data_IF_502097428771
#
_entry.id   IF_502097428771
#
_cell.length_a   1.000
_cell.length_b   1.000
_cell.length_c   1.000
_cell.angle_alpha   90.00
_cell.angle_beta   90.00
_cell.angle_gamma   90.00
#
_symmetry.space_group_name_H-M   'P 1'
#
loop_
_entity.id
_entity.type
_entity.pdbx_description
1 polymer ?
#
# COMPACT_ATOMS: atom_id res chain seq x y z
N UNK A 1 -31.78 -26.46 20.44
CA UNK A 1 -32.79 -26.06 19.65
C UNK A 1 -32.84 -24.46 19.91
N UNK A 2 -32.13 -23.69 19.53
CA UNK A 2 -32.12 -21.96 20.15
C UNK A 2 -32.29 -21.27 18.72
N UNK A 3 -33.47 -20.81 19.32
CA UNK A 3 -34.35 -20.09 18.16
C UNK A 3 -33.48 -18.45 17.33
N UNK A 4 -32.78 -18.70 16.55
CA UNK A 4 -32.18 -17.18 16.44
C UNK A 4 -33.63 -16.34 16.21
N UNK A 5 -32.88 -15.32 16.67
CA UNK A 5 -34.53 -13.97 17.25
C UNK A 5 -34.15 -13.26 15.98
N UNK A 6 -35.25 -13.10 14.96
CA UNK A 6 -35.39 -12.95 13.52
C UNK A 6 -36.08 -11.25 13.76
N UNK A 7 -36.05 -10.75 14.97
CA UNK A 7 -36.68 -9.65 15.44
C UNK A 7 -35.32 -8.51 15.58
N UNK A 8 -34.05 -9.12 16.16
CA UNK A 8 -33.18 -8.41 16.08
C UNK A 8 -32.28 -7.93 15.09
N UNK A 9 -32.53 -8.51 13.98
CA UNK A 9 -31.84 -8.98 12.16
C UNK A 9 -32.67 -7.51 11.54
N UNK A 10 -33.93 -7.94 12.31
CA UNK A 10 -35.00 -6.69 11.05
C UNK A 10 -34.57 -5.34 11.87
N UNK A 11 -34.56 -5.31 13.07
CA UNK A 11 -34.20 -3.90 13.91
C UNK A 11 -33.48 -3.15 13.69
N UNK A 12 -32.35 -4.19 13.55
CA UNK A 12 -30.87 -3.22 12.35
C UNK A 12 -30.93 -3.12 11.33
N UNK A 13 -31.50 -4.29 10.68
CA UNK A 13 -31.82 -3.82 8.96
C UNK A 13 -32.19 -2.37 8.86
N UNK A 14 -33.76 -2.08 9.99
CA UNK A 14 -34.24 -0.89 9.91
C UNK A 14 -33.54 0.49 10.51
N UNK A 15 -32.72 -0.12 11.58
CA UNK A 15 -31.65 1.44 11.77
C UNK A 15 -30.71 1.74 10.60
N UNK A 16 -30.03 0.73 10.04
CA UNK A 16 -29.07 1.27 9.00
C UNK A 16 -29.67 1.86 7.55
N UNK A 17 -31.03 1.46 7.58
CA UNK A 17 -31.98 2.26 6.25
C UNK A 17 -31.92 3.47 6.70
N UNK A 18 -32.53 4.36 8.01
CA UNK A 18 -32.49 5.24 8.32
C UNK A 18 -31.92 6.33 8.40
N UNK A 19 -30.49 5.81 8.35
CA UNK A 19 -29.56 7.10 8.31
C UNK A 19 -28.49 7.59 7.18
N UNK A 20 -29.34 6.67 6.13
CA UNK A 20 -28.65 7.70 4.61
C UNK A 20 -29.78 7.73 4.13
N UNK A 21 -30.88 7.92 3.93
CA UNK A 21 -31.58 8.77 3.27
C UNK A 21 -31.40 10.18 3.76
N UNK A 22 -30.96 10.83 3.41
CA UNK A 22 -30.97 12.49 3.36
C UNK A 22 -32.52 12.77 2.43
N UNK A 23 -33.54 13.37 3.13
CA UNK A 23 -34.75 13.32 2.59
C UNK A 23 -35.28 14.92 1.64
N UNK A 24 -34.08 14.50 0.72
CA UNK A 24 -34.23 14.96 -0.45
C UNK A 24 -35.42 15.37 -1.13
N UNK A 25 -36.43 16.77 -0.38
CA UNK A 25 -37.64 17.27 -0.18
C UNK A 25 -37.85 16.63 -2.57
N UNK A 26 -39.25 16.04 -2.63
CA UNK A 26 -39.45 16.23 -3.96
C UNK A 26 -39.51 17.51 -5.13
N UNK A 27 -39.59 18.24 -4.11
CA UNK A 27 -39.23 19.73 -4.47
C UNK A 27 -37.94 20.20 -5.17
N UNK A 28 -36.93 19.91 -3.96
CA UNK A 28 -35.72 20.15 -4.84
C UNK A 28 -35.44 19.39 -5.75
N UNK A 29 -35.74 18.06 -5.85
CA UNK A 29 -35.77 17.20 -7.31
C UNK A 29 -36.59 18.18 -8.25
N UNK A 30 -37.65 18.57 -8.15
CA UNK A 30 -38.32 19.37 -9.64
C UNK A 30 -37.99 20.59 -9.61
N UNK A 31 -37.29 21.73 -8.70
CA UNK A 31 -36.55 22.78 -8.68
C UNK A 31 -35.28 22.35 -9.74
N UNK A 32 -34.35 21.21 -9.50
CA UNK A 32 -33.22 20.92 -9.90
C UNK A 32 -33.63 21.00 -11.46
N UNK A 33 -34.81 19.41 -11.46
CA UNK A 33 -35.17 19.44 -13.13
C UNK A 33 -35.86 20.81 -14.28
N UNK A 34 -36.46 22.05 -13.30
CA UNK A 34 -36.61 23.02 -14.11
C UNK A 34 -35.70 23.68 -14.27
N UNK A 35 -34.59 23.92 -13.22
CA UNK A 35 -33.46 24.98 -13.90
C UNK A 35 -32.59 23.76 -14.94
N UNK A 36 -32.39 22.71 -14.70
CA UNK A 36 -31.18 22.13 -15.34
C UNK A 36 -32.24 21.63 -16.88
N UNK A 37 -33.25 21.45 -17.18
CA UNK A 37 -33.72 21.03 -18.53
C UNK A 37 -35.00 22.22 -18.95
N UNK A 38 -35.22 23.09 -18.54
CA UNK A 38 -36.64 24.15 -18.74
C UNK A 38 -35.91 25.57 -18.94
N UNK A 39 -35.58 25.98 -17.57
CA UNK A 39 -34.64 27.71 -17.66
C UNK A 39 -33.51 27.73 -19.07
N UNK A 40 -32.55 26.89 -19.34
CA UNK A 40 -31.53 27.28 -20.66
C UNK A 40 -32.37 27.50 -22.02
N UNK A 41 -33.75 26.46 -21.98
CA UNK A 41 -34.63 27.34 -23.30
C UNK A 41 -35.65 28.70 -23.51
N UNK A 42 -35.92 29.05 -21.92
CA UNK A 42 -36.48 30.13 -21.63
C UNK A 42 -35.52 31.20 -22.00
N UNK A 43 -34.11 31.22 -21.56
CA UNK A 43 -33.06 31.88 -21.66
C UNK A 43 -32.91 31.87 -23.02
N UNK A 44 -32.65 31.19 -23.65
CA UNK A 44 -32.43 30.72 -24.82
C UNK A 44 -33.30 31.36 -26.27
N UNK A 45 -34.93 31.67 -25.66
CA UNK A 45 -35.76 32.27 -26.30
C UNK A 45 -35.71 33.82 -25.97
N UNK A 46 -35.49 34.36 -24.64
CA UNK A 46 -35.28 35.79 -24.24
C UNK A 46 -33.94 36.29 -25.44
N UNK A 47 -32.66 35.71 -25.22
CA UNK A 47 -31.63 36.52 -25.50
C UNK A 47 -32.01 36.30 -27.59
N UNK A 48 -32.78 34.74 -27.97
CA UNK A 48 -33.02 35.01 -29.57
C UNK A 48 -33.81 36.09 -29.60
N UNK A 49 -35.06 36.66 -29.10
CA UNK A 49 -35.64 37.66 -29.13
C UNK A 49 -35.16 39.22 -28.84
N UNK A 50 -34.21 39.23 -27.62
CA UNK A 50 -33.22 40.58 -27.86
C UNK A 50 -32.56 40.48 -28.99
N UNK A 51 -31.91 39.46 -29.87
CA UNK A 51 -31.06 39.64 -30.87
C UNK A 51 -32.28 39.79 -32.35
N UNK A 52 -33.33 39.72 -32.40
CA UNK A 52 -34.06 39.86 -33.41
C UNK A 52 -33.88 38.41 -33.98
N UNK A 53 -33.50 37.44 -33.35
CA UNK A 53 -32.99 35.80 -34.47
C UNK A 53 -33.96 34.88 -33.74
N UNK A 54 -35.48 35.40 -33.84
CA UNK A 54 -36.31 34.47 -33.22
C UNK A 54 -36.45 32.60 -33.78
N UNK A 55 -35.88 32.86 -34.93
CA UNK A 55 -36.10 31.02 -36.21
C UNK A 55 -34.93 30.21 -35.07
N UNK A 56 -33.41 31.18 -34.59
CA UNK A 56 -32.49 30.23 -33.58
C UNK A 56 -33.16 30.14 -32.23
N UNK A 57 -34.01 30.41 -31.50
CA UNK A 57 -33.99 30.12 -29.93
C UNK A 57 -34.38 28.79 -29.76
N UNK A 58 -34.74 27.83 -30.43
CA UNK A 58 -34.29 26.78 -30.09
C UNK A 58 -32.46 26.24 -30.21
N UNK A 59 -32.08 26.63 -31.05
CA UNK A 59 -30.34 26.27 -31.18
C UNK A 59 -29.89 27.41 -30.01
N UNK A 60 -29.89 28.12 -29.32
CA UNK A 60 -29.62 28.35 -28.42
C UNK A 60 -29.64 28.03 -26.87
N UNK A 61 -30.98 27.64 -27.09
CA UNK A 61 -31.21 26.94 -25.99
C UNK A 61 -30.64 25.52 -25.87
N UNK A 62 -29.96 25.21 -26.95
CA UNK A 62 -29.48 24.07 -26.96
C UNK A 62 -28.29 24.05 -26.47
N UNK A 63 -27.81 25.44 -26.60
CA UNK A 63 -26.53 25.42 -26.70
C UNK A 63 -25.99 25.66 -25.39
N UNK A 64 -26.92 26.36 -24.35
CA UNK A 64 -27.08 26.86 -22.99
C UNK A 64 -27.27 25.43 -21.87
N UNK A 65 -28.24 24.50 -22.72
CA UNK A 65 -28.37 23.23 -22.37
C UNK A 65 -27.35 22.41 -22.18
N UNK A 66 -26.67 21.92 -23.22
CA UNK A 66 -25.78 21.22 -23.03
C UNK A 66 -23.92 21.75 -22.31
N UNK A 67 -24.09 23.85 -22.54
CA UNK A 67 -23.32 23.81 -21.50
C UNK A 67 -23.32 24.07 -19.82
N UNK A 68 -24.97 24.19 -19.50
CA UNK A 68 -25.23 23.58 -18.28
C UNK A 68 -25.14 21.98 -17.60
N UNK A 69 -25.10 20.85 -18.39
CA UNK A 69 -24.58 20.00 -18.73
C UNK A 69 -23.31 19.81 -18.05
N UNK A 70 -22.51 20.29 -19.11
CA UNK A 70 -21.18 20.46 -18.92
C UNK A 70 -20.32 21.41 -17.74
N UNK A 71 -21.32 21.99 -17.09
CA UNK A 71 -20.73 22.59 -16.13
C UNK A 71 -21.08 21.92 -15.01
N UNK A 72 -22.15 21.28 -14.62
CA UNK A 72 -23.03 20.03 -13.76
C UNK A 72 -21.86 19.56 -12.22
N UNK A 73 -20.67 18.99 -12.94
CA UNK A 73 -19.68 18.19 -12.32
C UNK A 73 -18.88 19.77 -11.52
N UNK A 74 -18.97 20.28 -11.89
CA UNK A 74 -18.23 21.75 -10.93
C UNK A 74 -18.81 22.43 -10.27
N UNK A 75 -20.32 22.54 -10.81
CA UNK A 75 -21.34 23.01 -9.74
C UNK A 75 -21.38 22.28 -8.44
N UNK A 76 -21.79 20.63 -8.53
CA UNK A 76 -21.69 19.90 -7.33
C UNK A 76 -20.57 20.00 -6.59
N UNK A 77 -19.14 19.78 -7.12
CA UNK A 77 -18.11 19.92 -6.67
C UNK A 77 -17.70 21.12 -5.73
N UNK A 78 -18.48 22.11 -5.95
CA UNK A 78 -18.45 23.76 -5.09
C UNK A 78 -19.70 23.16 -4.44
N UNK A 79 -20.86 23.22 -4.37
CA UNK A 79 -21.61 22.87 -3.53
C UNK A 79 -21.31 21.76 -2.45
N UNK A 80 -20.71 20.86 -2.50
CA UNK A 80 -20.38 20.14 -1.76
C UNK A 80 -19.13 20.31 -1.13
N UNK A 81 -18.42 21.77 -1.16
CA UNK A 81 -17.25 22.31 -0.33
C UNK A 81 -16.02 21.66 -0.69
N UNK A 82 -15.94 21.39 -1.60
CA UNK A 82 -14.46 20.75 -2.65
C UNK A 82 -14.16 22.25 -3.47
N UNK A 83 -12.89 21.84 -3.34
CA UNK A 83 -11.93 22.38 -4.90
C UNK A 83 -12.94 21.97 -5.99
N UNK A 84 -13.45 23.29 -7.09
CA UNK A 84 -13.50 22.75 -8.55
C UNK A 84 -12.71 22.08 -9.02
N UNK A 85 -11.31 22.21 -8.91
CA UNK A 85 -10.15 21.53 -9.43
C UNK A 85 -10.18 20.06 -9.33
N UNK A 86 -11.10 19.58 -8.36
CA UNK A 86 -11.28 18.04 -7.76
C UNK A 86 -11.96 17.92 -9.25
N UNK A 87 -13.02 18.37 -9.75
CA UNK A 87 -13.63 17.71 -10.58
C UNK A 87 -13.06 17.48 -12.31
N UNK A 88 -11.90 18.41 -12.57
CA UNK A 88 -10.95 18.11 -13.88
C UNK A 88 -9.45 17.22 -13.40
N UNK A 89 -9.31 16.07 -13.33
CA UNK A 89 -8.08 15.22 -13.21
C UNK A 89 -6.70 16.30 -14.28
N UNK A 90 -6.16 16.85 -13.50
CA UNK A 90 -4.80 17.79 -14.15
C UNK A 90 -4.07 16.89 -13.64
N UNK A 91 -2.59 16.68 -15.16
CA UNK A 91 -1.31 16.18 -14.99
C UNK A 91 -0.37 16.80 -14.51
N UNK A 92 0.55 15.93 -14.34
CA UNK A 92 2.03 16.73 -13.14
C UNK A 92 2.11 18.31 -13.69
N UNK A 93 1.56 18.95 -15.08
CA UNK A 93 2.58 20.27 -15.65
C UNK A 93 1.47 21.04 -15.04
N UNK A 94 0.08 21.22 -14.55
CA UNK A 94 -0.99 21.86 -13.86
C UNK A 94 -1.47 21.63 -12.44
N UNK A 95 -1.11 20.24 -12.08
CA UNK A 95 -1.26 20.03 -10.73
C UNK A 95 -0.12 20.31 -10.15
N UNK A 96 1.36 20.51 -10.86
CA UNK A 96 2.16 19.91 -9.65
C UNK A 96 2.47 18.90 -9.33
N UNK A 97 3.58 17.91 -8.92
CA UNK A 97 3.88 17.02 -8.34
C UNK A 97 5.02 16.09 -8.64
N UNK A 98 5.84 15.10 -8.20
CA UNK A 98 7.05 14.48 -8.91
C UNK A 98 6.87 13.42 -9.99
N UNK A 99 7.94 13.09 -10.56
CA UNK A 99 8.38 12.47 -11.42
C UNK A 99 9.88 12.09 -10.82
N UNK A 100 9.41 10.16 -10.88
CA UNK A 100 10.73 9.83 -10.14
C UNK A 100 11.14 8.59 -10.73
N UNK A 101 12.46 8.29 -11.21
CA UNK A 101 12.93 7.37 -12.06
C UNK A 101 13.71 6.30 -11.22
N UNK A 102 13.27 4.96 -10.63
CA UNK A 102 14.04 4.25 -10.00
C UNK A 102 14.90 3.42 -10.87
N UNK A 103 16.05 2.92 -10.66
CA UNK A 103 16.63 1.65 -10.98
C UNK A 103 16.95 0.31 -10.21
N UNK A 104 17.14 -0.82 -11.31
CA UNK A 104 16.87 -2.19 -10.60
C UNK A 104 18.23 -2.36 -10.08
N UNK A 105 18.11 -2.56 -9.07
CA UNK A 105 19.86 -3.05 -8.03
C UNK A 105 20.32 -4.67 -9.15
N UNK A 106 20.87 -4.12 -9.86
CA UNK A 106 21.27 -5.78 -10.52
C UNK A 106 22.32 -6.56 -9.87
N UNK A 107 22.74 -6.00 -9.02
CA UNK A 107 24.12 -6.46 -7.91
C UNK A 107 23.38 -7.16 -6.64
N UNK A 108 21.95 -7.25 -6.20
CA UNK A 108 21.66 -7.51 -5.49
C UNK A 108 20.55 -8.42 -5.99
N UNK A 109 20.75 -8.92 -7.02
CA UNK A 109 19.65 -9.78 -7.75
C UNK A 109 20.07 -10.93 -7.68
N UNK A 110 19.16 -12.17 -7.61
CA UNK A 110 19.79 -13.31 -7.99
C UNK A 110 19.06 -13.96 -9.25
N UNK A 111 17.85 -12.84 -9.67
CA UNK A 111 17.50 -13.36 -10.93
C UNK A 111 17.94 -12.55 -12.08
N UNK A 112 17.64 -13.01 -13.13
CA UNK A 112 18.40 -12.23 -14.31
C UNK A 112 16.74 -11.20 -14.83
N UNK A 113 17.14 -10.29 -15.34
CA UNK A 113 15.91 -9.78 -15.45
C UNK A 113 15.52 -9.43 -16.41
N UNK A 114 14.59 -10.03 -16.79
CA UNK A 114 13.23 -10.16 -17.88
C UNK A 114 12.20 -9.31 -17.89
N UNK A 115 11.39 -9.11 -19.23
CA UNK A 115 10.43 -8.39 -19.65
C UNK A 115 9.30 -8.79 -18.78
N UNK A 116 9.27 -9.93 -18.54
CA UNK A 116 7.73 -10.16 -17.26
C UNK A 116 8.17 -10.04 -15.93
N UNK A 117 9.37 -10.06 -15.50
CA UNK A 117 9.84 -9.49 -14.27
C UNK A 117 9.55 -7.87 -13.97
N UNK A 118 9.83 -7.15 -15.30
CA UNK A 118 9.77 -6.01 -15.03
C UNK A 118 8.55 -5.62 -14.99
N UNK A 119 7.48 -6.17 -15.70
CA UNK A 119 6.03 -5.86 -15.83
C UNK A 119 5.58 -6.66 -14.70
N UNK A 120 5.84 -7.57 -13.68
CA UNK A 120 5.39 -8.13 -12.51
C UNK A 120 5.53 -6.82 -11.78
N UNK A 121 6.89 -6.05 -11.43
CA UNK A 121 7.22 -5.28 -10.84
C UNK A 121 6.56 -3.46 -10.53
N UNK A 122 6.35 -3.42 -12.07
CA UNK A 122 5.36 -2.15 -12.60
C UNK A 122 3.77 -2.55 -11.87
N UNK A 123 3.70 -3.84 -12.02
CA UNK A 123 2.03 -3.57 -11.60
C UNK A 123 1.93 -3.65 -9.96
N UNK A 124 3.31 -4.33 -9.51
CA UNK A 124 3.53 -4.77 -7.86
C UNK A 124 3.44 -3.22 -7.46
N UNK A 125 4.52 -2.37 -7.79
CA UNK A 125 5.05 -0.96 -7.59
C UNK A 125 3.30 -0.21 -7.56
N UNK A 126 2.64 0.12 -8.84
CA UNK A 126 1.33 0.55 -8.73
C UNK A 126 0.12 0.28 -8.00
N UNK A 127 0.43 -1.15 -7.59
CA UNK A 127 -0.62 -1.60 -5.95
C UNK A 127 -0.24 -1.10 -4.61
N UNK A 128 0.87 -0.75 -4.71
CA UNK A 128 1.19 -0.04 -3.64
C UNK A 128 0.86 1.07 -3.48
N UNK A 129 1.59 1.93 -4.41
CA UNK A 129 1.38 3.34 -4.36
C UNK A 129 -0.19 3.87 -4.40
N UNK A 130 -0.85 3.35 -5.17
CA UNK A 130 -2.61 3.62 -5.38
C UNK A 130 -3.32 2.03 -5.40
N UNK A 131 -3.33 1.58 -4.17
CA UNK A 131 -3.90 0.06 -3.89
C UNK A 131 -5.80 0.32 -4.38
N UNK A 132 -6.53 1.35 -4.17
CA UNK A 132 -7.41 1.54 -4.92
C UNK A 132 -7.80 1.97 -6.35
N UNK A 133 -7.02 2.21 -7.12
CA UNK A 133 -7.05 2.66 -8.45
C UNK A 133 -7.66 4.10 -8.21
N UNK A 134 -7.84 4.53 -7.61
CA UNK A 134 -8.24 6.06 -7.46
C UNK A 134 -7.93 7.44 -7.91
N UNK A 135 -6.53 7.16 -7.45
CA UNK A 135 -5.74 7.84 -7.65
C UNK A 135 -5.41 8.14 -9.03
N UNK A 136 -4.30 9.41 -9.67
CA UNK A 136 -4.15 9.57 -10.59
C UNK A 136 -2.30 9.60 -11.03
N UNK A 137 -2.21 8.46 -10.58
CA UNK A 137 -0.52 8.35 -11.13
C UNK A 137 -0.35 7.04 -12.00
N UNK A 138 0.91 7.02 -12.14
CA UNK A 138 1.37 6.60 -13.74
C UNK A 138 3.02 5.83 -12.82
N UNK A 139 2.76 4.74 -13.35
CA UNK A 139 3.65 3.68 -13.00
C UNK A 139 4.52 3.17 -14.30
N UNK A 140 5.38 3.02 -15.45
CA UNK A 140 5.76 2.41 -16.27
C UNK A 140 7.10 2.41 -16.39
N UNK A 141 7.24 1.07 -17.39
CA UNK A 141 9.03 0.70 -17.34
C UNK A 141 9.21 1.62 -18.50
N UNK A 142 11.10 2.00 -18.09
CA UNK A 142 11.23 2.80 -19.20
C UNK A 142 12.85 2.48 -19.33
N UNK A 143 13.02 1.86 -20.40
CA UNK A 143 14.03 0.99 -21.10
C UNK A 143 14.31 -0.57 -20.33
N UNK A 144 14.88 -0.70 -20.03
CA UNK A 144 15.34 -2.57 -19.74
C UNK A 144 15.39 -2.59 -18.03
N UNK A 145 15.81 -1.52 -17.37
CA UNK A 145 16.15 -2.07 -16.15
C UNK A 145 15.66 -0.60 -15.46
N UNK A 146 14.66 0.18 -15.71
CA UNK A 146 14.36 1.32 -14.97
C UNK A 146 12.80 1.23 -14.90
N UNK A 147 11.97 2.19 -13.79
CA UNK A 147 10.64 2.27 -13.75
C UNK A 147 10.52 3.71 -13.13
N UNK A 148 9.27 4.29 -14.04
CA UNK A 148 9.71 5.53 -13.86
C UNK A 148 7.66 6.05 -12.79
N UNK A 149 7.87 6.92 -12.03
CA UNK A 149 6.90 6.85 -11.21
C UNK A 149 6.43 8.25 -11.30
N UNK A 150 5.06 8.48 -11.38
CA UNK A 150 4.61 10.05 -11.97
C UNK A 150 3.19 10.29 -10.80
N UNK A 151 3.63 11.37 -9.94
CA UNK A 151 2.22 11.48 -9.07
C UNK A 151 2.19 12.75 -8.74
N UNK A 152 1.08 13.23 -9.59
CA UNK A 152 0.51 14.12 -9.58
C UNK A 152 0.11 15.21 -8.33
N UNK A 153 0.09 16.21 -7.78
CA UNK A 153 -0.20 16.54 -6.90
C UNK A 153 0.29 16.60 -5.20
N UNK A 154 1.25 15.53 -5.57
CA UNK A 154 2.47 15.20 -4.33
C UNK A 154 2.91 16.48 -3.91
N UNK A 155 2.82 16.48 -2.29
CA UNK A 155 3.78 16.83 -1.79
C UNK A 155 5.27 16.28 -1.48
N UNK A 156 6.29 17.22 -0.30
CA UNK A 156 7.31 16.41 -0.11
C UNK A 156 7.43 15.32 0.71
N UNK A 157 6.03 15.11 1.60
CA UNK A 157 6.13 14.15 2.47
C UNK A 157 5.43 12.96 2.07
N UNK A 158 4.51 13.10 1.06
CA UNK A 158 4.12 11.95 -0.23
C UNK A 158 4.85 11.40 -0.72
N UNK A 159 6.22 12.03 -1.19
CA UNK A 159 7.28 12.04 -1.98
C UNK A 159 7.60 10.69 -1.15
N UNK A 160 8.33 11.75 0.11
CA UNK A 160 9.15 10.50 0.67
C UNK A 160 8.27 9.32 1.03
N UNK A 161 7.11 9.07 1.59
CA UNK A 161 6.62 7.96 1.79
C UNK A 161 6.48 6.91 0.41
N UNK A 162 6.48 7.82 -0.79
CA UNK A 162 5.95 6.95 -2.10
C UNK A 162 7.16 6.15 -2.20
N UNK A 163 8.31 6.95 -2.12
CA UNK A 163 9.46 6.14 -2.01
C UNK A 163 9.74 5.03 -0.83
N UNK A 164 9.34 5.24 -0.05
CA UNK A 164 9.87 4.42 1.25
C UNK A 164 9.09 2.90 0.78
N UNK A 165 7.87 3.25 0.13
CA UNK A 165 6.51 2.09 -0.14
C UNK A 165 7.44 1.50 -1.31
N UNK A 166 8.54 2.17 -2.41
CA UNK A 166 8.49 1.50 -3.63
C UNK A 166 9.88 0.61 -3.59
N UNK A 167 10.84 1.42 -2.67
CA UNK A 167 12.26 0.35 -2.61
C UNK A 167 11.67 -0.71 -1.58
N UNK A 168 10.85 -0.87 -0.67
CA UNK A 168 10.46 -1.97 0.37
C UNK A 168 10.73 -3.11 -0.69
N UNK A 169 11.22 -4.05 -0.22
CA UNK A 169 11.02 -5.28 -1.25
C UNK A 169 10.02 -5.95 -0.78
N UNK A 170 9.06 -6.31 0.33
CA UNK A 170 7.83 -6.82 0.68
C UNK A 170 7.97 -7.98 1.09
N UNK A 171 9.41 -8.45 1.21
CA UNK A 171 9.86 -10.03 1.52
C UNK A 171 9.89 -10.27 3.09
N UNK A 172 8.38 -11.28 2.51
CA UNK A 172 8.01 -11.63 4.40
C UNK A 172 8.52 -13.16 4.16
N UNK A 173 9.01 -13.59 5.36
CA UNK A 173 9.97 -15.01 5.76
C UNK A 173 9.09 -15.16 6.94
N UNK A 174 8.90 -16.45 7.51
CA UNK A 174 8.81 -16.99 8.55
C UNK A 174 9.92 -18.14 8.78
N UNK A 175 10.63 -17.89 9.95
CA UNK A 175 11.77 -18.65 10.36
C UNK A 175 11.87 -18.51 11.95
N UNK A 176 12.66 -19.95 12.28
CA UNK A 176 12.43 -20.31 13.48
C UNK A 176 14.09 -19.44 14.40
N UNK A 177 13.98 -18.89 15.73
CA UNK A 177 14.78 -18.37 16.27
C UNK A 177 15.56 -19.06 16.67
N UNK A 178 17.43 -19.53 16.58
CA UNK A 178 18.39 -20.49 17.12
C UNK A 178 18.09 -19.94 18.89
N UNK A 179 18.61 -21.73 19.24
CA UNK A 179 18.43 -21.33 20.38
C UNK A 179 19.94 -22.17 21.23
N UNK A 180 20.50 -22.33 22.05
CA UNK A 180 21.62 -22.94 22.71
C UNK A 180 21.21 -24.41 22.98
N UNK A 181 20.00 -24.66 23.41
CA UNK A 181 19.47 -25.84 23.47
C UNK A 181 19.60 -26.91 22.47
N UNK A 182 18.52 -26.60 21.49
CA UNK A 182 18.72 -27.16 20.22
C UNK A 182 19.65 -27.54 19.10
N UNK A 183 20.36 -25.98 19.51
CA UNK A 183 21.25 -25.59 18.11
C UNK A 183 22.75 -25.00 18.83
N UNK A 184 23.10 -25.82 20.16
CA UNK A 184 24.30 -25.76 20.69
C UNK A 184 25.41 -25.25 19.91
N UNK A 185 25.56 -26.20 18.82
CA UNK A 185 26.89 -26.56 17.44
C UNK A 185 26.79 -25.23 16.42
N UNK A 186 25.70 -25.22 16.34
CA UNK A 186 25.49 -24.03 15.39
C UNK A 186 25.63 -22.57 15.72
N UNK A 187 25.35 -22.37 16.78
CA UNK A 187 25.49 -21.12 17.91
C UNK A 187 26.74 -20.66 18.23
N UNK A 188 27.28 -21.32 18.50
CA UNK A 188 28.50 -21.85 18.67
C UNK A 188 30.05 -21.21 17.67
N UNK A 189 29.56 -21.94 16.38
CA UNK A 189 30.13 -22.09 14.99
C UNK A 189 29.42 -20.57 14.36
N UNK A 190 28.59 -19.86 15.12
CA UNK A 190 27.69 -18.73 14.45
C UNK A 190 28.47 -17.66 14.97
N UNK A 191 28.69 -17.89 16.66
CA UNK A 191 29.49 -16.68 17.18
C UNK A 191 31.10 -16.38 16.96
N UNK A 192 31.67 -17.51 16.27
CA UNK A 192 33.04 -17.72 15.88
C UNK A 192 33.22 -16.87 14.34
N UNK A 193 32.54 -17.14 13.88
CA UNK A 193 32.01 -16.35 12.42
C UNK A 193 31.83 -15.19 12.09
N UNK A 194 32.56 -14.17 11.95
CA UNK A 194 32.69 -12.91 11.57
C UNK A 194 31.16 -12.38 10.72
N UNK A 195 30.83 -13.60 9.54
CA UNK A 195 29.51 -13.43 8.89
C UNK A 195 28.46 -13.37 8.98
N UNK A 196 27.52 -12.94 8.50
CA UNK A 196 26.08 -13.02 8.82
C UNK A 196 25.69 -14.39 7.84
N UNK A 197 25.88 -15.09 7.44
CA UNK A 197 25.49 -16.56 7.18
C UNK A 197 26.16 -17.79 7.22
N UNK A 198 25.53 -18.16 7.88
CA UNK A 198 26.19 -20.10 8.30
C UNK A 198 25.89 -20.86 7.16
N UNK A 199 27.37 -21.31 6.57
CA UNK A 199 26.60 -22.37 5.36
C UNK A 199 27.38 -23.67 6.02
N UNK A 200 26.50 -24.80 5.42
CA UNK A 200 26.63 -26.34 5.52
C UNK A 200 28.03 -26.53 4.94
N UNK A 201 28.10 -27.89 4.58
CA UNK A 201 29.72 -28.34 4.06
C UNK A 201 29.15 -28.58 2.39
N UNK A 202 27.67 -27.79 2.15
CA UNK A 202 27.63 -27.80 0.25
C UNK A 202 27.36 -26.65 0.17
N UNK A 203 27.83 -25.64 0.99
CA UNK A 203 27.85 -23.85 1.15
C UNK A 203 26.71 -23.30 0.74
N UNK A 204 25.35 -24.17 1.40
CA UNK A 204 24.12 -23.99 1.47
C UNK A 204 23.85 -23.03 2.50
N UNK A 205 23.11 -21.82 2.42
CA UNK A 205 23.04 -21.18 4.09
C UNK A 205 22.04 -22.01 4.91
N UNK A 206 22.18 -22.25 6.15
CA UNK A 206 21.76 -23.20 7.28
C UNK A 206 21.10 -21.96 8.25
N UNK A 207 21.87 -21.16 8.60
CA UNK A 207 21.19 -20.07 9.88
C UNK A 207 21.64 -18.72 9.22
N UNK A 208 21.43 -17.70 9.45
CA UNK A 208 22.01 -16.22 8.97
C UNK A 208 21.32 -15.26 10.60
N UNK A 209 22.65 -14.17 10.73
CA UNK A 209 22.14 -13.13 11.59
C UNK A 209 21.56 -12.20 10.83
N UNK A 210 20.27 -11.89 11.82
CA UNK A 210 18.69 -11.08 11.31
C UNK A 210 18.96 -9.99 12.02
N UNK A 211 19.02 -8.41 11.68
CA UNK A 211 18.92 -7.24 12.47
C UNK A 211 17.12 -7.45 12.92
N UNK A 212 17.42 -6.75 14.11
CA UNK A 212 15.68 -6.83 14.64
C UNK A 212 15.53 -5.25 15.26
N UNK A 213 14.04 -5.27 14.93
CA UNK A 213 13.78 -3.80 14.75
C UNK A 213 13.59 -3.53 15.83
N UNK A 214 14.35 -2.38 15.90
CA UNK A 214 15.01 -1.68 17.64
C UNK A 214 13.38 -1.24 18.36
N UNK A 215 12.16 -1.46 17.91
CA UNK A 215 11.24 -1.17 18.98
C UNK A 215 10.77 -2.64 19.45
N UNK A 216 11.51 -3.61 19.80
CA UNK A 216 11.20 -5.15 20.02
C UNK A 216 12.35 -5.26 21.04
N UNK A 217 12.44 -5.00 21.77
CA UNK A 217 13.74 -5.65 22.97
C UNK A 217 13.73 -7.03 22.79
N UNK A 218 14.67 -7.67 22.06
CA UNK A 218 14.72 -9.39 22.21
C UNK A 218 15.52 -9.32 23.78
N UNK A 219 16.25 -8.74 23.79
CA UNK A 219 18.05 -9.28 25.31
C UNK A 219 16.80 -9.44 25.97
N UNK A 220 15.59 -9.19 26.51
CA UNK A 220 15.77 -10.33 27.87
C UNK A 220 14.79 -12.05 27.97
N UNK A 221 15.07 -12.51 26.93
CA UNK A 221 14.64 -13.76 26.64
C UNK A 221 16.03 -14.46 26.65
N UNK A 222 16.26 -15.00 27.49
CA UNK A 222 17.97 -15.69 27.69
C UNK A 222 18.20 -17.01 26.91
N UNK A 223 16.71 -17.30 26.27
CA UNK A 223 16.28 -18.90 25.41
C UNK A 223 17.10 -18.27 23.92
N UNK A 224 16.81 -16.99 23.43
CA UNK A 224 17.40 -16.22 22.22
C UNK A 224 19.21 -16.28 22.35
N UNK A 225 19.27 -16.33 20.49
CA UNK A 225 20.83 -15.81 20.60
C UNK A 225 21.31 -15.08 19.62
N UNK A 226 21.55 -13.77 20.88
CA UNK A 226 21.51 -12.27 20.32
C UNK A 226 22.82 -11.82 20.21
N UNK A 227 23.19 -10.74 19.54
CA UNK A 227 24.40 -10.38 18.95
C UNK A 227 24.82 -9.18 19.45
N UNK A 228 25.30 -7.60 19.88
CA UNK A 228 25.55 -6.07 19.46
C UNK A 228 26.40 -5.93 18.47
N UNK A 229 25.56 -5.02 17.42
CA UNK A 229 26.74 -4.94 16.13
C UNK A 229 26.08 -3.46 16.10
N UNK A 230 27.38 -2.76 14.80
CA UNK A 230 27.54 -1.69 15.07
C UNK A 230 26.83 -1.34 13.32
N UNK A 231 25.69 -0.24 13.14
CA UNK A 231 25.29 -0.13 11.84
C UNK A 231 26.28 0.80 11.38
N UNK A 232 26.22 0.99 9.75
CA UNK A 232 26.91 1.70 9.02
C UNK A 232 26.71 3.65 9.32
N UNK A 233 26.31 4.01 10.07
CA UNK A 233 25.68 5.31 10.06
C UNK A 233 26.24 5.51 12.09
N UNK A 234 26.71 4.45 12.67
CA UNK A 234 27.56 4.45 13.53
C UNK A 234 26.70 4.11 14.76
N UNK A 235 24.97 4.14 14.82
CA UNK A 235 24.35 3.51 15.47
C UNK A 235 24.96 1.85 16.07
N UNK A 236 24.21 1.31 17.41
CA UNK A 236 23.89 0.02 17.86
C UNK A 236 22.94 -0.16 17.53
N UNK A 237 22.77 -2.05 16.89
CA UNK A 237 21.93 -2.42 16.69
C UNK A 237 21.88 -3.74 17.13
N UNK A 238 20.59 -5.13 17.31
CA UNK A 238 20.85 -5.99 17.76
C UNK A 238 20.86 -6.82 16.58
N UNK A 239 21.23 -8.18 16.59
CA UNK A 239 21.12 -9.46 15.39
C UNK A 239 20.54 -10.02 15.72
N UNK A 240 19.87 -11.09 15.88
CA UNK A 240 19.37 -12.63 16.14
C UNK A 240 19.39 -13.40 15.33
N UNK A 241 20.28 -15.01 15.62
CA UNK A 241 19.91 -16.26 14.90
C UNK A 241 19.15 -16.65 14.63
N UNK A 242 19.14 -16.68 13.10
CA UNK A 242 17.67 -17.61 12.98
C UNK A 242 17.92 -18.23 11.50
N UNK A 243 16.94 -19.55 12.39
CA UNK A 243 17.53 -20.93 11.60
C UNK A 243 16.90 -20.46 9.70
N UNK A 244 17.28 -21.08 8.78
CA UNK A 244 17.24 -21.02 7.50
C UNK A 244 16.90 -22.27 6.94
N UNK A 245 15.91 -22.83 6.29
CA UNK A 245 15.58 -23.68 5.60
C UNK A 245 16.33 -23.84 4.39
N UNK A 246 17.32 -25.24 3.83
CA UNK A 246 18.14 -24.51 2.85
C UNK A 246 17.23 -24.49 1.14
N UNK A 247 16.23 -25.58 1.60
CA UNK A 247 15.82 -25.88 0.44
C UNK A 247 14.56 -24.59 0.04
N UNK A 248 14.84 -23.72 -0.52
CA UNK A 248 13.69 -22.73 -0.76
C UNK A 248 12.25 -23.08 -1.27
N UNK A 249 12.36 -24.36 -2.09
CA UNK A 249 10.58 -25.02 -2.27
C UNK A 249 9.93 -25.00 -0.63
N UNK A 250 10.14 -25.23 0.13
CA UNK A 250 10.17 -25.15 1.74
C UNK A 250 9.71 -24.47 2.82
N UNK A 251 10.68 -22.73 1.82
CA UNK A 251 10.65 -21.75 3.04
C UNK A 251 9.10 -21.47 2.77
N UNK A 252 8.90 -20.80 4.34
CA UNK A 252 7.61 -20.21 4.38
C UNK A 252 7.74 -18.35 3.93
N UNK A 253 7.20 -18.24 2.68
CA UNK A 253 7.48 -16.85 2.59
C UNK A 253 6.16 -16.18 1.77
N UNK A 254 6.60 -14.99 1.92
CA UNK A 254 4.71 -14.32 1.37
C UNK A 254 4.55 -14.82 -0.03
N UNK A 255 5.18 -15.21 -1.09
CA UNK A 255 4.63 -15.55 -2.56
C UNK A 255 3.70 -16.32 -2.02
N UNK A 256 3.22 -17.15 -0.81
CA UNK A 256 1.79 -18.07 -0.38
C UNK A 256 1.39 -16.65 0.20
N UNK A 257 1.32 -15.38 0.30
CA UNK A 257 0.43 -15.20 0.92
C UNK A 257 -0.91 -14.78 -0.09
N UNK A 258 -2.04 -14.84 0.37
CA UNK A 258 -3.03 -14.42 -0.46
C UNK A 258 -3.65 -13.38 0.41
N UNK A 259 -4.05 -12.74 1.11
CA UNK A 259 -4.37 -11.86 2.05
C UNK A 259 -3.59 -10.82 2.90
N UNK A 260 -3.34 -9.63 3.18
CA UNK A 260 -3.36 -9.52 4.64
C UNK A 260 -4.69 -8.57 5.20
N UNK A 261 -4.50 -8.47 6.23
CA UNK A 261 -5.92 -7.27 6.67
C UNK A 261 -5.47 -6.92 7.93
N UNK A 262 -6.02 -5.76 8.73
CA UNK A 262 -5.55 -4.84 9.64
C UNK A 262 -6.47 -5.94 10.61
N UNK A 263 -5.68 -5.61 11.90
CA UNK A 263 -5.96 -7.06 13.09
C UNK A 263 -5.75 -6.11 14.19
N UNK A 264 -6.05 -6.34 15.39
CA UNK A 264 -5.97 -5.88 16.55
C UNK A 264 -4.90 -7.34 17.65
N UNK A 265 -4.01 -7.08 18.29
CA UNK A 265 -3.54 -7.76 19.45
C UNK A 265 -4.27 -8.55 20.37
N UNK A 266 -3.76 -9.09 21.13
CA UNK A 266 -4.32 -9.68 22.59
C UNK A 266 -4.45 -8.28 23.79
N UNK A 267 -3.46 -7.16 23.13
CA UNK A 267 -3.65 -6.42 23.90
C UNK A 267 -4.66 -4.68 23.74
N UNK A 268 -5.28 -5.44 22.26
CA UNK A 268 -5.58 -3.95 21.56
C UNK A 268 -4.75 -3.32 20.65
N UNK A 269 -3.37 -3.32 20.85
CA UNK A 269 -2.51 -2.94 19.72
C UNK A 269 -2.61 -3.18 17.97
N UNK A 270 -1.88 -2.37 17.63
CA UNK A 270 -2.07 -2.54 15.94
C UNK A 270 -1.51 -3.60 15.17
N UNK A 271 -2.17 -4.78 14.68
CA UNK A 271 -1.78 -6.00 13.80
C UNK A 271 -1.67 -6.16 12.58
N UNK A 272 -1.24 -7.37 12.19
CA UNK A 272 -1.60 -7.25 10.76
C UNK A 272 -2.07 -8.86 10.34
N UNK A 273 -3.02 -9.22 10.29
CA UNK A 273 -3.70 -10.69 10.09
C UNK A 273 -3.40 -11.24 8.33
N UNK A 274 -2.64 -12.37 8.52
CA UNK A 274 -2.28 -12.97 7.39
C UNK A 274 -3.16 -14.29 7.25
N UNK A 275 -3.31 -14.69 5.80
CA UNK A 275 -4.00 -15.78 5.10
C UNK A 275 -2.63 -16.62 3.70
N UNK A 276 -2.53 -17.52 3.86
CA UNK A 276 -1.87 -18.04 3.37
C UNK A 276 -2.81 -19.15 2.72
N UNK A 277 -2.75 -19.42 0.96
CA UNK A 277 -2.89 -20.47 0.68
C UNK A 277 -2.70 -21.97 1.16
N UNK A 278 -2.94 -23.18 0.50
CA UNK A 278 -3.02 -23.96 0.77
C UNK A 278 -1.28 -24.51 0.72
N UNK A 279 -1.22 -24.29 0.04
CA UNK A 279 0.94 -24.84 0.08
C UNK A 279 1.29 -24.42 1.08
N UNK A 280 1.47 -22.61 1.32
CA UNK A 280 1.85 -22.01 1.98
C UNK A 280 1.26 -22.35 3.95
N UNK A 281 0.32 -22.42 4.00
CA UNK A 281 -0.26 -23.24 5.32
C UNK A 281 0.16 -24.60 5.36
N UNK A 282 0.37 -25.02 4.59
CA UNK A 282 0.51 -26.80 4.90
C UNK A 282 2.13 -26.87 5.54
N UNK A 283 3.12 -25.52 4.64
CA UNK A 283 4.36 -25.73 5.03
C UNK A 283 5.04 -24.83 6.60
N UNK A 284 4.17 -23.73 6.60
CA UNK A 284 3.39 -22.93 7.87
C UNK A 284 3.27 -23.88 9.05
N UNK A 285 2.90 -25.12 8.60
CA UNK A 285 1.93 -25.99 9.78
C UNK A 285 3.17 -26.92 10.20
N UNK A 286 3.98 -27.01 8.56
CA UNK A 286 5.50 -28.14 9.06
C UNK A 286 6.09 -27.51 9.99
N UNK A 287 6.57 -26.42 9.95
CA UNK A 287 7.48 -25.56 10.08
C UNK A 287 7.08 -25.06 11.82
N UNK A 288 5.75 -25.01 12.18
CA UNK A 288 5.55 -24.51 14.14
C UNK A 288 5.37 -25.76 14.35
N UNK A 289 4.44 -27.40 13.43
CA UNK A 289 4.81 -28.38 13.97
C UNK A 289 5.80 -29.49 14.65
N UNK A 290 6.84 -28.90 13.87
CA UNK A 290 8.21 -29.15 14.07
C UNK A 290 8.64 -28.60 15.38
N UNK A 291 8.65 -27.63 15.91
CA UNK A 291 9.32 -26.55 16.58
C UNK A 291 7.63 -26.28 17.79
N UNK A 292 7.07 -27.65 17.94
CA UNK A 292 6.06 -27.19 18.98
C UNK A 292 6.72 -27.12 20.29
N UNK A 293 6.17 -26.72 21.13
CA UNK A 293 6.58 -26.55 22.94
C UNK A 293 7.07 -28.07 23.15
N UNK A 294 7.71 -28.44 23.75
CA UNK A 294 8.71 -29.20 24.53
C UNK A 294 8.04 -29.56 26.02
N UNK A 295 7.58 -31.01 25.96
CA UNK A 295 7.10 -31.83 27.04
C UNK A 295 7.54 -30.76 29.12
N UNK A 296 8.63 -30.60 28.46
CA UNK A 296 8.89 -29.04 30.05
C UNK A 296 8.88 -27.91 29.67
N UNK A 297 7.83 -27.95 28.84
CA UNK A 297 7.52 -26.13 28.96
C UNK A 297 8.86 -25.59 27.92
N UNK A 298 9.62 -25.67 27.31
CA UNK A 298 10.49 -25.08 26.62
C UNK A 298 9.72 -24.41 25.24
N UNK A 299 9.23 -23.29 24.78
CA UNK A 299 8.96 -22.75 23.72
C UNK A 299 9.68 -22.35 22.99
N UNK A 300 9.85 -22.38 21.66
CA UNK A 300 10.85 -21.89 20.30
C UNK A 300 10.28 -20.77 19.92
N UNK A 301 10.66 -19.90 19.23
CA UNK A 301 10.67 -18.45 18.76
C UNK A 301 10.36 -18.33 17.53
N UNK A 302 9.33 -17.88 16.83
CA UNK A 302 9.10 -18.08 15.05
C UNK A 302 9.34 -16.75 14.69
N UNK A 303 10.37 -16.44 13.96
CA UNK A 303 10.99 -15.18 13.69
C UNK A 303 9.89 -14.87 12.42
N UNK A 304 10.00 -13.71 12.64
CA UNK A 304 8.80 -13.16 11.56
C UNK A 304 9.46 -12.10 10.95
N UNK A 305 10.27 -12.12 9.94
CA UNK A 305 10.58 -10.97 8.92
C UNK A 305 10.22 -10.51 7.90
N UNK A 306 10.66 -9.28 7.70
CA UNK A 306 10.27 -8.27 6.90
C UNK A 306 10.97 -7.39 6.38
N UNK A 307 11.62 -7.71 4.55
CA UNK A 307 12.69 -7.45 3.85
C UNK A 307 14.03 -7.78 4.63
N UNK A 308 14.00 -9.16 5.65
CA UNK A 308 15.33 -9.44 5.86
C UNK A 308 15.57 -8.84 7.55
N UNK A 309 14.62 -7.88 8.14
CA UNK A 309 14.63 -7.69 9.45
C UNK A 309 13.65 -8.34 10.43
N UNK A 310 14.02 -8.40 11.65
CA UNK A 310 12.91 -9.29 12.39
C UNK A 310 12.18 -8.65 13.11
N UNK A 311 10.62 -7.99 13.01
CA UNK A 311 9.69 -7.91 13.37
C UNK A 311 9.20 -8.42 14.26
N UNK A 312 9.40 -9.33 14.88
CA UNK A 312 9.06 -10.07 15.96
C UNK A 312 9.03 -11.31 15.98
N UNK A 313 9.24 -11.63 17.10
CA UNK A 313 9.87 -13.58 17.99
C UNK A 313 8.98 -13.92 18.60
N UNK A 314 7.49 -14.29 18.17
CA UNK A 314 6.61 -14.30 19.18
C UNK A 314 6.98 -16.54 19.36
N UNK A 315 6.66 -16.77 20.95
CA UNK A 315 6.69 -17.75 21.31
C UNK A 315 5.44 -18.97 20.44
N UNK A 316 6.65 -20.24 20.43
CA UNK A 316 5.33 -20.93 19.62
C UNK A 316 4.47 -22.26 20.68
N UNK A 317 3.35 -21.57 20.79
CA UNK A 317 2.50 -22.52 21.95
C UNK A 317 1.87 -23.71 21.34
N UNK A 318 1.19 -23.58 19.70
CA UNK A 318 0.77 -24.65 19.07
C UNK A 318 1.46 -24.82 17.52
N UNK A 319 0.83 -25.57 16.90
CA UNK A 319 0.92 -25.67 15.16
C UNK A 319 -0.06 -24.62 14.87
N UNK A 320 0.12 -23.70 13.96
CA UNK A 320 -0.52 -23.06 13.40
C UNK A 320 -0.58 -23.32 11.84
N UNK A 321 -1.89 -22.93 10.99
CA UNK A 321 -2.38 -23.45 9.67
C UNK A 321 -1.74 -22.58 8.94
N UNK A 322 -2.51 -22.17 8.12
CA UNK A 322 -2.61 -21.07 6.88
C UNK A 322 -3.27 -19.50 7.50
N UNK A 323 -3.69 -19.29 8.57
CA UNK A 323 -3.80 -18.13 9.11
C UNK A 323 -2.90 -17.98 10.31
N UNK A 324 -2.48 -16.63 10.24
CA UNK A 324 -1.86 -15.96 11.29
C UNK A 324 -1.92 -14.57 11.40
N UNK A 325 -0.98 -14.67 12.49
CA UNK A 325 -1.18 -12.60 12.98
C UNK A 325 0.24 -12.23 13.34
N UNK A 326 0.94 -11.13 12.36
CA UNK A 326 1.86 -9.91 12.66
C UNK A 326 1.97 -9.17 13.95
N UNK A 327 2.24 -9.35 15.10
CA UNK A 327 2.30 -8.36 16.05
C UNK A 327 3.59 -7.52 16.23
N UNK A 328 3.50 -6.39 16.61
CA UNK A 328 4.89 -5.89 17.04
C UNK A 328 3.88 -4.19 17.58
N UNK A 329 5.18 -3.45 17.98
CA UNK A 329 4.72 -1.95 17.91
C UNK A 329 4.74 -0.99 16.63
N UNK A 330 3.35 -1.36 16.06
CA UNK A 330 3.10 -0.74 15.25
C UNK A 330 2.51 0.46 15.02
N UNK A 331 1.98 2.06 14.15
CA UNK A 331 0.90 2.90 14.44
C UNK A 331 0.47 2.37 13.83
N UNK A 332 -0.64 3.08 13.65
CA UNK A 332 -1.86 2.93 12.03
C UNK A 332 -1.15 3.30 10.42
N UNK A 333 -0.18 4.23 10.46
CA UNK A 333 0.29 4.63 9.48
C UNK A 333 0.79 3.35 9.33
N UNK A 334 1.80 2.94 9.82
CA UNK A 334 2.69 1.97 9.63
C UNK A 334 2.28 0.46 9.19
N UNK A 335 1.19 0.08 10.03
CA UNK A 335 -0.14 -1.03 9.74
C UNK A 335 -0.20 -0.55 8.36
N UNK A 336 -1.46 0.07 7.44
CA UNK A 336 -1.46 0.58 6.35
C UNK A 336 -0.83 0.62 5.19
N UNK A 337 0.50 1.35 5.11
CA UNK A 337 1.77 0.69 4.63
C UNK A 337 2.28 -0.51 4.47
N UNK A 338 2.72 -1.29 5.44
CA UNK A 338 2.41 -2.75 5.96
C UNK A 338 1.60 -3.69 4.56
N UNK A 339 0.57 -3.05 4.80
CA UNK A 339 -0.59 -3.81 4.40
C UNK A 339 -0.89 -3.55 2.93
N UNK A 340 0.06 -2.62 2.50
CA UNK A 340 -0.13 -1.95 0.80
C UNK A 340 1.29 -2.68 0.01
N UNK A 341 2.11 -2.65 1.42
CA UNK A 341 3.38 -3.81 0.26
C UNK A 341 2.89 -5.11 0.57
N UNK A 342 2.50 -5.90 1.48
CA UNK A 342 1.88 -7.22 1.70
C UNK A 342 0.95 -7.73 0.32
N UNK A 343 0.13 -7.02 0.52
CA UNK A 343 -1.50 -7.00 -0.65
C UNK A 343 -0.66 -6.94 -1.95
N UNK A 344 0.22 -6.40 -2.29
CA UNK A 344 0.79 -5.70 -3.56
C UNK A 344 1.69 -7.13 -4.15
N UNK A 345 2.26 -7.50 -3.05
CA UNK A 345 3.42 -8.35 -2.81
C UNK A 345 4.57 -8.36 -3.33
N UNK A 346 5.76 -9.00 -3.01
CA UNK A 346 6.96 -8.70 -2.77
C UNK A 346 7.62 -8.23 -4.44
N UNK A 347 8.39 -7.38 -4.49
CA UNK A 347 9.44 -7.38 -5.71
C UNK A 347 10.05 -8.16 -5.87
N UNK A 348 10.15 -8.64 -7.19
CA UNK A 348 11.41 -10.04 -7.78
C UNK A 348 12.59 -9.08 -7.62
N UNK A 349 12.85 -8.19 -7.74
CA UNK A 349 14.39 -7.65 -7.97
C UNK A 349 14.28 -5.84 -6.67
N UNK A 350 15.52 -5.99 -6.08
CA UNK A 350 15.28 -4.75 -5.51
C UNK A 350 15.25 -3.41 -6.57
N UNK A 351 14.72 -2.36 -5.49
CA UNK A 351 15.41 -1.18 -6.55
C UNK A 351 16.66 -0.48 -5.42
N UNK A 352 17.13 0.13 -6.01
CA UNK A 352 18.06 1.40 -5.95
C UNK A 352 17.53 2.24 -4.72
N UNK A 353 18.20 2.43 -3.83
CA UNK A 353 17.12 3.09 -2.62
C UNK A 353 16.42 4.39 -2.78
N UNK A 354 17.65 5.23 -3.50
CA UNK A 354 17.36 6.75 -4.48
C UNK A 354 17.25 6.69 -5.45
N UNK A 355 16.03 7.58 -6.01
CA UNK A 355 16.18 7.52 -7.57
C UNK A 355 17.49 7.98 -8.42
N UNK A 356 17.63 7.54 -9.65
CA UNK A 356 18.38 7.89 -10.69
C UNK A 356 17.76 9.17 -11.20
N UNK A 357 16.12 9.64 -11.08
CA UNK A 357 16.09 11.41 -11.21
C UNK A 357 14.90 11.34 -11.05
N UNK A 358 14.92 12.34 -10.64
CA UNK A 358 13.85 13.36 -9.91
C UNK A 358 13.53 14.96 -9.71
N UNK A 359 12.52 14.25 -10.42
CA UNK A 359 12.02 16.41 -11.42
C UNK A 359 10.73 16.60 -10.60
N UNK A 360 10.95 17.32 -9.41
CA UNK A 360 9.55 17.51 -8.96
C UNK A 360 9.26 19.63 -9.60
N UNK A 361 7.98 19.20 -9.96
CA UNK A 361 6.98 20.48 -10.49
C UNK A 361 6.15 21.23 -9.11
N UNK A 362 6.83 22.67 -8.77
CA UNK A 362 5.75 22.76 -7.55
C UNK A 362 4.59 23.11 -7.86
N UNK A 363 3.73 22.94 -7.06
CA UNK A 363 2.30 23.37 -7.21
C UNK A 363 2.03 24.84 -7.46
N UNK A 364 3.03 26.22 -6.82
CA UNK A 364 2.65 27.06 -7.61
C UNK A 364 2.99 27.67 -9.06
N UNK A 365 4.19 26.43 -9.91
CA UNK A 365 4.07 26.83 -11.36
C UNK A 365 2.70 26.17 -12.13
N UNK A 366 2.42 24.98 -11.44
CA UNK A 366 0.83 24.45 -12.10
C UNK A 366 -0.06 25.66 -12.03
N UNK A 367 -0.15 26.50 -10.96
CA UNK A 367 -1.00 27.61 -10.42
C UNK A 367 -0.85 28.64 -11.27
N UNK A 368 0.14 29.24 -11.37
CA UNK A 368 0.50 30.42 -12.40
C UNK A 368 -0.22 30.08 -13.85
N UNK A 369 0.27 28.70 -14.86
CA UNK A 369 -0.34 27.87 -15.86
C UNK A 369 -1.54 27.94 -15.73
N UNK A 370 -2.21 27.42 -14.96
CA UNK A 370 -4.13 27.43 -14.26
C UNK A 370 -4.44 28.92 -14.57
N UNK A 371 -3.98 29.98 -14.10
CA UNK A 371 -4.51 31.22 -14.13
C UNK A 371 -4.34 31.72 -15.43
N UNK A 372 -3.53 31.73 -16.33
CA UNK A 372 -3.14 32.04 -17.40
C UNK A 372 -4.21 31.61 -18.62
N UNK A 373 -4.33 30.48 -18.12
CA UNK A 373 -5.34 29.46 -19.21
C UNK A 373 -6.54 29.55 -18.85
N UNK A 374 -7.23 29.91 -17.40
CA UNK A 374 -8.27 30.68 -17.52
C UNK A 374 -8.56 32.41 -18.40
N UNK A 375 -7.48 32.92 -18.06
CA UNK A 375 -7.27 34.00 -18.25
C UNK A 375 -7.98 34.05 -20.58
N UNK A 376 -6.88 32.90 -20.58
CA UNK A 376 -7.20 32.84 -22.07
C UNK A 376 -8.53 32.10 -22.53
N UNK A 377 -9.17 31.41 -22.07
CA UNK A 377 -10.53 31.05 -21.93
C UNK A 377 -11.42 32.27 -21.73
N UNK A 378 -11.35 32.90 -21.05
CA UNK A 378 -12.28 34.44 -20.74
C UNK A 378 -11.85 35.26 -22.17
N UNK A 379 -11.21 35.31 -22.37
CA UNK A 379 -10.86 36.42 -23.64
C UNK A 379 -11.24 35.36 -24.63
N UNK A 380 -10.97 34.14 -25.28
CA UNK A 380 -11.54 33.45 -25.97
C UNK A 380 -13.12 33.41 -26.41
N UNK A 381 -13.92 33.32 -24.90
CA UNK A 381 -15.28 33.76 -24.91
C UNK A 381 -15.78 34.42 -25.17
N UNK A 382 -15.48 35.92 -25.25
CA UNK A 382 -15.61 36.87 -25.41
C UNK A 382 -15.36 37.59 -26.56
N UNK A 383 -14.78 36.77 -27.28
CA UNK A 383 -14.20 37.42 -28.62
C UNK A 383 -15.09 36.38 -29.81
#
# INVERSE_FOLDING_TARGET
MTGIDFRSAALFAAEVTENTTSNVSGWYILLVILVVFVLPFILGAIIASALKMKDYSRKIGLVLFTAVIASTPFVWQIASGHDWRNAIRLGIDLAGGSNMVFEVDEGKSEKALSNEVMDQMVGAIGRRINPSGTEEMTVRKVGQNRIEVIVPGADTDDVQRIKSLITRLGSLEFDIVANQRDHATLVSRALESPGKDIRDGEGRVIASWREVNDDEPFSQDDQMVVRSFTRKDGTQGEEVLVIIEPNEDRRVTGKYLVRARQSTDQNGSPAVAFTFNARGGNLFSQLTSKNRPSKDGFHRHLAVLLDGKVQSAPRLITTIGAEGQITGRFTQKEITDLLNVLNAGALEVPLKPEPVSEFSISPLLGSDVQEKGKQAIVIAAVA
#
